data_IF_605876802471
#
_entry.id   IF_605876802471
#
_cell.length_a   1.000
_cell.length_b   1.000
_cell.length_c   1.000
_cell.angle_alpha   90.00
_cell.angle_beta   90.00
_cell.angle_gamma   90.00
#
_symmetry.space_group_name_H-M   'P 1'
#
loop_
_entity.id
_entity.type
_entity.pdbx_description
1 polymer ?
#
# COMPACT_ATOMS: atom_id res chain seq x y z
N UNK A 1 -31.96 69.96 22.39
CA UNK A 1 -31.62 68.99 21.23
C UNK A 1 -30.90 68.72 20.71
N UNK A 2 -30.68 67.98 21.04
CA UNK A 2 -30.74 66.25 20.43
C UNK A 2 -29.45 65.77 20.06
N UNK A 3 -28.06 65.09 20.60
CA UNK A 3 -28.71 63.63 20.56
C UNK A 3 -28.18 63.14 19.44
N UNK A 4 -26.86 62.26 19.45
CA UNK A 4 -26.50 61.39 19.62
C UNK A 4 -25.10 60.50 18.67
N UNK A 5 -24.37 60.70 19.95
CA UNK A 5 -23.22 59.50 19.52
C UNK A 5 -23.46 58.04 20.72
N UNK A 6 -24.10 57.05 20.32
CA UNK A 6 -23.29 55.46 20.63
C UNK A 6 -22.50 55.04 20.08
N UNK A 7 -21.17 54.87 20.05
CA UNK A 7 -20.64 53.61 21.22
C UNK A 7 -21.09 52.36 20.28
N UNK A 8 -19.68 51.78 19.69
CA UNK A 8 -19.41 50.25 20.37
C UNK A 8 -20.36 49.40 19.05
N UNK A 9 -19.52 49.51 18.07
CA UNK A 9 -19.62 48.37 17.01
C UNK A 9 -18.92 46.95 17.86
N UNK A 10 -19.71 46.02 18.17
CA UNK A 10 -18.86 44.96 19.14
C UNK A 10 -18.28 43.82 17.76
N UNK A 11 -17.47 43.33 19.09
CA UNK A 11 -16.59 42.38 18.29
C UNK A 11 -17.23 41.35 17.44
N UNK A 12 -17.94 41.05 17.04
CA UNK A 12 -18.94 39.99 16.00
C UNK A 12 -18.37 39.68 14.34
N UNK A 13 -17.10 38.76 14.75
CA UNK A 13 -16.72 38.01 13.58
C UNK A 13 -15.22 37.26 14.28
N UNK A 14 -15.33 37.01 15.18
CA UNK A 14 -14.92 35.65 15.87
C UNK A 14 -15.62 34.90 16.52
N UNK A 15 -16.16 34.25 15.88
CA UNK A 15 -16.75 32.75 15.88
C UNK A 15 -17.03 32.01 14.54
N UNK A 16 -16.60 30.80 13.82
CA UNK A 16 -16.15 29.91 14.44
C UNK A 16 -15.23 29.32 13.72
N UNK A 17 -13.71 28.86 14.16
CA UNK A 17 -13.20 28.20 13.30
C UNK A 17 -12.70 27.20 15.10
N UNK A 18 -13.26 26.24 15.09
CA UNK A 18 -13.21 25.15 16.21
C UNK A 18 -12.43 24.28 15.45
N UNK A 19 -11.30 23.97 15.60
CA UNK A 19 -10.40 23.35 15.24
C UNK A 19 -10.89 22.32 15.01
N UNK A 20 -10.60 21.53 14.06
CA UNK A 20 -11.25 20.09 13.77
C UNK A 20 -11.01 19.11 15.22
N UNK A 21 -11.50 19.04 15.52
CA UNK A 21 -11.11 17.46 16.78
C UNK A 21 -9.62 16.70 16.44
N UNK A 22 -9.14 16.47 16.88
CA UNK A 22 -7.76 15.48 16.61
C UNK A 22 -8.65 14.26 16.23
N UNK A 23 -7.69 13.21 15.84
CA UNK A 23 -8.38 11.69 15.07
C UNK A 23 -8.67 11.42 16.63
N UNK A 24 -7.95 10.65 17.41
CA UNK A 24 -8.75 10.50 18.87
C UNK A 24 -9.88 10.60 19.20
N UNK A 25 -10.12 11.94 19.16
CA UNK A 25 -11.08 12.48 19.68
C UNK A 25 -12.69 12.25 18.71
N UNK A 26 -12.13 12.24 17.78
CA UNK A 26 -13.05 12.14 16.79
C UNK A 26 -13.66 10.86 16.81
N UNK A 27 -12.74 9.24 16.95
CA UNK A 27 -13.03 8.05 17.10
C UNK A 27 -13.57 7.66 18.12
N UNK A 28 -12.67 8.29 19.37
CA UNK A 28 -13.74 7.94 20.67
C UNK A 28 -15.32 8.54 20.61
N UNK A 29 -15.57 10.03 20.47
CA UNK A 29 -16.80 10.04 20.09
C UNK A 29 -17.55 9.20 19.42
N UNK A 30 -17.36 8.64 18.14
CA UNK A 30 -17.57 7.67 16.79
C UNK A 30 -18.14 6.91 18.00
N UNK A 31 -16.71 6.21 18.83
CA UNK A 31 -17.28 4.98 19.63
C UNK A 31 -18.38 4.76 20.78
N UNK A 32 -18.23 5.93 21.42
CA UNK A 32 -19.80 6.60 22.34
C UNK A 32 -20.54 6.46 22.15
N UNK A 33 -20.58 7.12 20.40
CA UNK A 33 -22.12 7.41 20.27
C UNK A 33 -23.11 5.99 19.67
N UNK A 34 -21.57 5.09 18.84
CA UNK A 34 -22.05 3.89 17.80
C UNK A 34 -21.65 3.05 18.52
N UNK A 35 -20.79 2.72 19.55
CA UNK A 35 -20.25 1.53 19.93
C UNK A 35 -19.10 1.11 19.62
N UNK A 36 -18.53 0.06 20.06
CA UNK A 36 -16.93 -0.59 19.21
C UNK A 36 -17.21 -0.79 17.82
N UNK A 37 -15.67 -0.41 17.15
CA UNK A 37 -16.12 -0.08 15.46
C UNK A 37 -14.59 -1.02 15.28
N UNK A 38 -15.03 -2.00 14.13
CA UNK A 38 -14.16 -2.57 13.52
C UNK A 38 -12.65 -2.11 12.93
N UNK A 39 -11.44 -3.22 13.47
CA UNK A 39 -10.65 -2.90 13.37
C UNK A 39 -10.17 -2.56 11.90
N UNK A 40 -10.65 -3.07 10.92
CA UNK A 40 -10.40 -2.46 9.49
C UNK A 40 -10.95 -0.69 10.03
N UNK A 41 -12.30 -0.37 10.42
CA UNK A 41 -12.60 1.31 10.45
C UNK A 41 -11.81 2.10 11.06
N UNK A 42 -10.91 0.95 12.33
CA UNK A 42 -9.77 2.23 12.99
C UNK A 42 -8.67 1.92 11.98
N UNK A 43 -8.03 1.11 11.95
CA UNK A 43 -7.02 1.24 10.85
C UNK A 43 -6.91 2.32 10.10
N UNK A 44 -8.00 1.89 8.59
CA UNK A 44 -8.08 2.72 7.71
C UNK A 44 -8.79 4.37 8.07
N UNK A 45 -8.57 4.82 9.38
CA UNK A 45 -8.65 6.17 10.26
C UNK A 45 -7.40 6.81 10.20
N UNK A 46 -6.63 5.73 10.97
CA UNK A 46 -5.66 6.32 11.08
C UNK A 46 -4.38 6.15 10.26
N UNK A 47 -4.41 5.51 9.17
CA UNK A 47 -3.50 5.53 8.21
C UNK A 47 -3.92 7.13 7.30
N UNK A 48 -5.41 7.32 7.29
CA UNK A 48 -5.59 8.09 6.03
C UNK A 48 -5.40 9.53 7.02
N UNK A 49 -5.44 9.64 8.18
CA UNK A 49 -4.88 10.52 8.89
C UNK A 49 -3.31 10.69 8.97
N UNK A 50 -2.59 9.33 9.20
CA UNK A 50 -1.05 9.44 8.86
C UNK A 50 -0.38 9.95 7.85
N UNK A 51 -0.92 9.37 6.68
CA UNK A 51 -0.31 9.73 5.15
C UNK A 51 -0.89 11.07 4.94
N UNK A 52 -2.20 11.45 5.31
CA UNK A 52 -2.79 13.02 4.74
C UNK A 52 -1.98 13.79 5.62
N UNK A 53 -1.53 14.17 6.56
CA UNK A 53 -0.38 15.57 7.38
C UNK A 53 0.79 15.19 7.30
N UNK A 54 1.29 14.33 7.14
CA UNK A 54 2.90 14.25 6.97
C UNK A 54 3.55 13.51 5.90
N UNK A 55 4.89 13.66 6.25
CA UNK A 55 5.80 12.58 4.98
C UNK A 55 6.42 11.92 5.77
N UNK A 56 5.72 10.43 5.44
CA UNK A 56 6.53 9.17 6.36
C UNK A 56 7.59 8.27 6.17
N UNK A 57 8.26 8.70 4.63
CA UNK A 57 9.15 8.11 4.18
C UNK A 57 10.80 8.72 4.32
N UNK A 58 11.10 7.38 4.41
CA UNK A 58 12.99 7.78 4.41
C UNK A 58 13.60 7.79 5.78
N UNK A 59 14.87 8.25 5.62
CA UNK A 59 15.70 8.34 6.87
C UNK A 59 15.56 9.17 8.35
N UNK A 60 14.63 10.24 7.86
CA UNK A 60 14.02 10.84 8.56
C UNK A 60 12.70 10.46 9.08
N UNK A 61 11.57 9.74 8.38
CA UNK A 61 10.31 9.10 8.45
C UNK A 61 10.31 7.78 9.50
N UNK A 62 9.54 7.44 9.47
CA UNK A 62 9.07 6.02 10.22
C UNK A 62 9.50 5.37 9.85
N UNK A 63 9.95 5.06 8.53
CA UNK A 63 10.70 3.58 7.87
C UNK A 63 10.69 3.68 6.60
N UNK A 64 11.64 2.76 5.95
CA UNK A 64 12.18 3.29 4.52
C UNK A 64 11.99 1.67 3.90
N UNK A 65 11.47 2.22 2.70
CA UNK A 65 11.16 1.46 1.73
C UNK A 65 12.19 1.05 0.92
N UNK A 66 11.79 -0.16 -0.34
CA UNK A 66 12.96 -0.54 -1.52
C UNK A 66 12.99 0.42 -2.23
N UNK A 67 12.27 1.52 -3.19
CA UNK A 67 12.77 2.15 -3.93
C UNK A 67 13.70 3.33 -2.94
N UNK A 68 13.35 3.54 -1.64
CA UNK A 68 14.34 4.30 -0.81
C UNK A 68 15.89 3.92 -0.44
N UNK A 69 15.68 2.20 -0.70
CA UNK A 69 17.01 2.01 -0.64
C UNK A 69 18.14 1.88 -1.73
N UNK A 70 17.32 1.43 -2.99
CA UNK A 70 18.59 1.64 -3.94
C UNK A 70 17.57 1.88 -5.12
N UNK A 71 18.06 2.95 -6.09
CA UNK A 71 17.65 3.17 -7.65
C UNK A 71 17.53 1.69 -8.41
N UNK A 72 18.17 1.24 -8.34
CA UNK A 72 18.24 -0.60 -9.03
C UNK A 72 17.12 -0.93 -8.99
N UNK A 73 16.21 -0.95 -8.13
CA UNK A 73 14.71 -1.68 -7.26
C UNK A 73 13.54 -0.66 -8.53
N UNK A 74 13.50 0.56 -8.84
CA UNK A 74 12.54 1.32 -9.61
C UNK A 74 13.32 1.07 -11.45
N UNK A 75 14.80 0.94 -11.65
CA UNK A 75 15.11 0.69 -12.64
C UNK A 75 14.91 -0.91 -13.23
N UNK A 76 14.85 -1.45 -12.16
CA UNK A 76 14.20 -3.20 -12.85
C UNK A 76 12.92 -3.06 -13.24
N UNK A 77 12.23 -1.95 -12.11
CA UNK A 77 10.93 -3.12 -11.95
C UNK A 77 10.64 -1.89 -13.81
N UNK A 78 10.71 -0.23 -14.02
CA UNK A 78 10.67 0.10 -15.11
C UNK A 78 11.63 -0.99 -16.46
N UNK A 79 12.51 -1.24 -16.18
CA UNK A 79 12.87 -2.26 -17.36
C UNK A 79 11.68 -3.36 -17.63
N UNK A 80 11.30 -4.11 -16.62
CA UNK A 80 10.25 -5.45 -16.52
C UNK A 80 9.10 -4.17 -17.19
N UNK A 81 8.45 -3.05 -16.90
CA UNK A 81 7.59 -2.77 -17.27
C UNK A 81 7.60 -2.39 -19.08
N UNK A 82 8.70 -2.22 -19.72
CA UNK A 82 9.43 -1.83 -20.47
C UNK A 82 8.93 -2.98 -21.77
N UNK A 83 10.00 -4.48 -21.00
CA UNK A 83 10.02 -5.85 -21.80
C UNK A 83 8.62 -5.95 -21.95
N UNK A 84 7.77 -5.90 -21.25
CA UNK A 84 6.37 -6.53 -21.08
C UNK A 84 5.88 -5.39 -22.49
N UNK A 85 5.78 -4.61 -22.66
CA UNK A 85 5.47 -3.58 -23.38
C UNK A 85 5.73 -4.08 -25.00
N UNK A 86 7.22 -4.34 -24.99
CA UNK A 86 8.32 -4.30 -26.14
C UNK A 86 7.23 -5.81 -26.79
N UNK A 87 7.30 -6.66 -25.53
CA UNK A 87 7.00 -8.10 -26.25
C UNK A 87 5.10 -7.85 -26.63
N UNK A 88 4.84 -6.92 -25.58
CA UNK A 88 3.06 -6.70 -26.46
C UNK A 88 2.84 -6.13 -27.38
N UNK A 89 3.90 -6.09 -28.19
CA UNK A 89 4.07 -5.49 -29.93
C UNK A 89 3.39 -3.63 -29.76
N UNK A 90 4.75 -2.89 -28.68
CA UNK A 90 4.32 -1.49 -28.36
C UNK A 90 3.13 -0.96 -28.31
N UNK A 91 2.39 -1.03 -27.93
CA UNK A 91 0.85 -0.28 -27.93
C UNK A 91 1.16 0.97 -27.10
N UNK A 92 -0.02 2.03 -27.34
CA UNK A 92 -0.26 3.51 -26.39
C UNK A 92 -0.36 2.55 -25.12
N UNK A 93 0.82 2.77 -24.12
CA UNK A 93 -0.30 2.28 -23.09
C UNK A 93 0.11 3.19 -22.20
N UNK A 94 -0.71 2.81 -21.10
CA UNK A 94 -0.39 4.30 -19.59
C UNK A 94 0.16 3.64 -18.40
N UNK A 95 1.36 4.31 -17.88
CA UNK A 95 1.72 3.59 -16.59
C UNK A 95 1.22 4.55 -15.00
N UNK A 96 0.69 3.25 -14.24
CA UNK A 96 -0.15 3.50 -13.10
C UNK A 96 0.47 2.88 -12.08
N UNK A 97 0.67 3.76 -10.71
CA UNK A 97 1.52 4.11 -9.70
C UNK A 97 0.48 3.77 -8.82
N UNK A 98 -0.07 2.99 -7.92
CA UNK A 98 -0.68 2.37 -6.87
C UNK A 98 0.13 3.23 -5.61
N UNK A 99 -0.71 3.88 -4.91
CA UNK A 99 0.41 4.66 -3.19
C UNK A 99 2.18 4.55 -3.72
N UNK A 100 2.38 5.52 -5.03
CA UNK A 100 3.88 5.50 -4.98
C UNK A 100 4.73 6.39 -3.76
N UNK A 101 4.11 6.48 -3.30
CA UNK A 101 4.67 7.72 -1.33
C UNK A 101 5.63 8.65 -1.78
N UNK A 102 7.39 8.81 -2.19
CA UNK A 102 7.51 10.06 -3.01
C UNK A 102 7.65 10.45 -4.39
N UNK A 103 6.79 9.07 -4.76
CA UNK A 103 7.49 8.64 -6.88
C UNK A 103 9.11 8.61 -6.45
N UNK A 104 9.66 8.03 -6.05
CA UNK A 104 11.15 7.68 -6.45
C UNK A 104 10.82 6.56 -7.10
N UNK A 105 9.80 5.45 -6.98
CA UNK A 105 10.18 4.17 -7.94
C UNK A 105 9.30 4.97 -9.28
N UNK A 106 8.46 5.56 -9.20
CA UNK A 106 7.88 6.04 -10.74
C UNK A 106 9.32 6.73 -11.39
N UNK A 107 9.64 7.68 -10.70
CA UNK A 107 10.71 7.95 -11.85
C UNK A 107 12.10 7.64 -12.12
N UNK A 108 12.35 6.38 -11.17
CA UNK A 108 13.38 5.77 -11.24
C UNK A 108 13.11 4.81 -12.60
N UNK A 109 11.90 4.33 -12.35
CA UNK A 109 10.88 3.56 -13.45
C UNK A 109 11.06 3.97 -14.85
N UNK A 110 9.96 5.20 -14.51
CA UNK A 110 10.59 6.03 -16.14
C UNK A 110 11.65 6.15 -16.55
N UNK A 111 12.75 6.39 -15.87
CA UNK A 111 13.71 7.02 -16.70
C UNK A 111 14.44 5.72 -17.27
N UNK A 112 14.39 4.55 -16.49
CA UNK A 112 14.91 3.16 -17.52
C UNK A 112 13.74 2.84 -18.40
N UNK A 113 12.44 3.14 -18.50
CA UNK A 113 11.75 2.65 -19.95
C UNK A 113 11.59 3.81 -20.72
N UNK A 114 12.41 5.12 -20.48
CA UNK A 114 12.96 5.79 -21.31
C UNK A 114 14.18 5.73 -22.31
N UNK A 115 14.81 4.33 -21.50
CA UNK A 115 16.30 4.21 -22.19
C UNK A 115 15.83 3.15 -23.41
N UNK A 116 14.73 2.32 -22.88
CA UNK A 116 14.02 1.19 -23.49
C UNK A 116 12.88 1.94 -24.69
N UNK A 117 12.63 3.37 -25.03
CA UNK A 117 12.10 3.95 -25.79
C UNK A 117 10.93 3.89 -25.22
N UNK A 118 9.94 3.58 -24.02
CA UNK A 118 8.76 3.65 -23.39
C UNK A 118 8.71 5.22 -22.71
N UNK A 119 7.64 6.14 -23.12
CA UNK A 119 7.47 7.43 -22.73
C UNK A 119 6.20 7.59 -22.27
N UNK A 120 5.43 6.34 -21.44
CA UNK A 120 3.69 6.34 -21.40
C UNK A 120 3.67 8.02 -19.88
N UNK A 121 2.28 8.23 -20.85
CA UNK A 121 1.35 9.47 -19.63
C UNK A 121 1.79 8.67 -18.38
N UNK A 122 1.63 9.43 -17.51
CA UNK A 122 1.81 8.60 -15.40
C UNK A 122 0.10 9.12 -14.85
N UNK A 123 -0.01 8.14 -14.91
CA UNK A 123 -1.57 7.91 -13.32
C UNK A 123 -0.97 7.50 -12.31
N UNK A 124 -1.19 8.72 -11.21
CA UNK A 124 -0.70 8.27 -9.73
C UNK A 124 -2.07 8.23 -8.60
N UNK A 125 -2.03 6.61 -8.25
CA UNK A 125 -2.98 7.00 -7.50
C UNK A 125 -2.87 7.16 -5.74
N UNK A 126 -3.02 8.53 -5.33
CA UNK A 126 -2.82 8.73 -4.12
C UNK A 126 -3.51 9.99 -3.54
N UNK A 127 -3.71 9.73 -2.07
CA UNK A 127 -5.01 10.79 -1.78
C UNK A 127 -4.10 11.43 -0.94
N UNK A 128 -3.02 11.81 -0.39
CA UNK A 128 -2.32 12.67 0.39
C UNK A 128 -1.57 13.82 -0.33
N UNK A 129 -2.62 15.26 -0.18
CA UNK A 129 -1.62 16.22 -0.78
C UNK A 129 -0.70 16.86 -0.44
N UNK A 130 -0.39 16.10 0.32
CA UNK A 130 1.49 16.45 0.99
C UNK A 130 2.36 15.07 0.01
N UNK A 131 2.14 13.91 -0.54
CA UNK A 131 2.77 13.30 -1.03
C UNK A 131 2.92 13.52 -2.67
N UNK A 132 1.04 13.68 -3.27
CA UNK A 132 0.88 14.88 -4.26
C UNK A 132 1.91 15.69 -5.22
N UNK A 133 2.23 16.26 -3.18
CA UNK A 133 3.49 17.80 -4.06
C UNK A 133 4.39 17.04 -4.50
N UNK A 134 4.98 16.16 -3.57
CA UNK A 134 6.48 15.69 -3.92
C UNK A 134 6.31 14.86 -5.01
N UNK A 135 5.36 14.32 -5.38
CA UNK A 135 5.22 13.33 -6.85
C UNK A 135 5.11 14.21 -7.37
N UNK A 136 4.79 15.43 -7.37
CA UNK A 136 4.39 16.60 -8.89
C UNK A 136 5.81 17.12 -8.98
N UNK A 137 7.07 17.06 -7.93
CA UNK A 137 8.55 17.33 -8.27
C UNK A 137 8.75 16.81 -8.86
N UNK A 138 9.14 15.56 -8.79
CA UNK A 138 9.67 14.11 -8.59
C UNK A 138 9.55 13.60 -10.54
N UNK A 139 7.93 13.75 -10.98
CA UNK A 139 7.30 13.27 -11.80
C UNK A 139 6.37 14.39 -12.62
N UNK A 140 6.92 15.89 -12.90
CA UNK A 140 5.92 16.77 -13.42
C UNK A 140 4.40 16.74 -14.45
N UNK A 141 5.00 15.72 -15.00
CA UNK A 141 3.77 15.45 -15.93
C UNK A 141 2.62 14.03 -15.77
N UNK A 142 2.89 13.91 -14.41
CA UNK A 142 1.93 12.70 -13.69
C UNK A 142 0.54 13.61 -13.23
N UNK A 143 -0.67 12.71 -13.33
CA UNK A 143 -2.09 12.89 -13.64
C UNK A 143 -2.22 12.32 -12.28
N UNK A 144 -3.27 12.94 -11.14
CA UNK A 144 -3.33 12.53 -9.72
C UNK A 144 -4.72 12.04 -9.42
N UNK A 145 -4.88 11.10 -9.23
CA UNK A 145 -6.04 9.81 -8.73
C UNK A 145 -6.47 9.64 -7.62
N UNK A 146 -7.73 9.50 -7.27
CA UNK A 146 -8.11 9.49 -5.94
C UNK A 146 -7.81 7.80 -6.17
N UNK A 147 -8.49 7.04 -7.12
CA UNK A 147 -8.78 5.71 -7.14
C UNK A 147 -8.89 5.02 -8.74
N UNK A 148 -8.96 4.07 -8.34
CA UNK A 148 -9.30 3.58 -9.58
C UNK A 148 -10.05 3.49 -10.85
N UNK A 149 -11.24 4.69 -10.27
CA UNK A 149 -12.35 4.78 -11.17
C UNK A 149 -12.00 6.11 -11.79
N UNK A 150 -11.23 6.98 -11.50
CA UNK A 150 -10.47 7.97 -11.93
C UNK A 150 -9.74 8.05 -12.98
N UNK A 151 -9.15 6.77 -13.24
CA UNK A 151 -8.05 6.76 -14.46
C UNK A 151 -8.84 6.76 -16.08
N UNK A 152 -7.96 6.70 -16.56
CA UNK A 152 -8.30 6.80 -17.76
C UNK A 152 -8.85 5.88 -19.13
N UNK A 153 -9.03 4.95 -19.64
CA UNK A 153 -10.01 4.40 -20.16
C UNK A 153 -9.18 3.81 -21.73
N UNK A 154 -8.33 4.47 -22.48
CA UNK A 154 -7.94 5.22 -23.77
C UNK A 154 -6.64 3.92 -23.84
N UNK A 155 -6.21 3.08 -23.13
CA UNK A 155 -5.22 2.36 -23.66
C UNK A 155 -4.90 1.48 -22.35
N UNK A 156 -4.12 0.04 -22.44
CA UNK A 156 -4.09 -0.69 -21.94
C UNK A 156 -2.90 -0.06 -20.43
N UNK A 157 -2.77 -0.43 -19.69
CA UNK A 157 -2.17 -0.27 -18.16
C UNK A 157 -0.98 -1.12 -17.78
N UNK A 158 0.13 -0.54 -17.91
CA UNK A 158 1.15 -0.97 -16.85
C UNK A 158 1.30 -0.67 -15.47
N UNK A 159 0.54 -1.53 -14.57
CA UNK A 159 0.37 -1.00 -12.86
C UNK A 159 1.45 -1.45 -11.86
N UNK A 160 1.90 -0.38 -10.83
CA UNK A 160 3.07 -1.14 -9.98
C UNK A 160 1.61 -0.35 -8.64
N UNK A 161 2.32 -1.24 -7.91
CA UNK A 161 1.71 -1.61 -6.69
C UNK A 161 2.64 -1.87 -5.54
N UNK A 162 3.25 -1.09 -5.04
CA UNK A 162 4.50 -1.36 -4.14
C UNK A 162 3.93 -0.52 -2.73
N UNK A 163 4.35 -1.39 -1.69
CA UNK A 163 3.90 -2.10 -0.39
C UNK A 163 2.56 -1.00 -0.23
N UNK A 164 1.70 -1.01 -0.80
CA UNK A 164 0.03 -0.64 -0.95
C UNK A 164 -0.56 -1.70 -0.23
N UNK A 165 -0.60 -2.89 -0.62
CA UNK A 165 -1.48 -3.76 0.18
C UNK A 165 -1.48 -4.10 1.68
N UNK A 166 -0.51 -3.36 2.59
CA UNK A 166 0.06 -3.50 3.80
C UNK A 166 -0.70 -2.63 4.12
N UNK A 167 -0.64 -1.61 4.27
CA UNK A 167 -0.86 -0.50 4.30
C UNK A 167 -3.00 -0.06 4.16
N UNK A 168 -3.97 -1.68 3.57
CA UNK A 168 -4.88 -0.97 3.58
C UNK A 168 -5.24 -1.83 4.93
N UNK A 169 -6.92 -1.52 5.21
CA UNK A 169 -7.37 -1.75 6.62
C UNK A 169 -7.94 -3.37 6.35
N UNK A 170 -7.41 -3.81 7.49
CA UNK A 170 -7.54 -5.84 7.64
C UNK A 170 -8.92 -5.65 8.48
N UNK A 171 -9.15 -7.15 8.71
CA UNK A 171 -10.07 -7.35 9.85
C UNK A 171 -9.54 -8.61 10.26
N UNK A 172 -9.59 -8.59 11.80
CA UNK A 172 -9.00 -9.60 12.60
C UNK A 172 -10.06 -10.83 13.23
N UNK A 173 -10.54 -11.68 12.77
CA UNK A 173 -11.26 -12.69 13.50
C UNK A 173 -10.77 -13.88 13.82
N UNK A 174 -11.37 -13.47 15.82
CA UNK A 174 -10.49 -14.16 16.35
C UNK A 174 -11.17 -15.73 16.95
N UNK A 175 -10.67 -16.44 17.22
CA UNK A 175 -11.38 -18.04 17.57
C UNK A 175 -11.58 -17.56 19.16
N UNK A 176 -12.59 -17.57 19.60
CA UNK A 176 -12.96 -17.85 21.10
C UNK A 176 -13.85 -19.20 21.42
N UNK A 177 -13.71 -19.38 22.40
CA UNK A 177 -14.55 -21.00 23.24
C UNK A 177 -16.02 -20.88 22.62
N UNK A 178 -16.82 -19.79 22.17
CA UNK A 178 -17.93 -19.79 21.83
C UNK A 178 -18.15 -19.47 19.75
N UNK A 179 -16.74 -20.00 19.59
CA UNK A 179 -16.52 -19.76 17.83
C UNK A 179 -15.91 -18.79 17.64
N UNK A 180 -15.92 -18.62 16.32
CA UNK A 180 -14.93 -16.90 16.07
C UNK A 180 -15.86 -15.81 15.63
N UNK A 181 -15.32 -14.83 16.59
CA UNK A 181 -15.73 -13.36 16.66
C UNK A 181 -14.91 -12.32 16.03
N UNK A 182 -15.12 -11.27 15.28
CA UNK A 182 -14.20 -10.16 14.65
C UNK A 182 -13.58 -9.37 16.33
N UNK A 183 -12.55 -9.15 15.97
CA UNK A 183 -11.56 -7.83 16.59
C UNK A 183 -12.38 -6.40 16.36
N UNK A 184 -13.01 -6.11 17.18
CA UNK A 184 -13.63 -4.62 17.66
C UNK A 184 -12.36 -3.68 18.44
N UNK A 185 -12.69 -2.24 18.01
CA UNK A 185 -11.47 -1.75 19.22
C UNK A 185 -13.07 -0.61 20.03
N UNK A 186 -12.83 -0.97 20.82
CA UNK A 186 -13.29 0.05 21.96
C UNK A 186 -12.86 1.20 22.38
N UNK A 187 -13.81 1.82 22.67
CA UNK A 187 -12.91 3.01 24.32
C UNK A 187 -13.43 3.44 24.63
N UNK A 188 -12.54 4.14 25.92
CA UNK A 188 -13.03 4.82 27.23
C UNK A 188 -12.11 6.30 26.91
N UNK A 189 -12.77 7.09 27.02
CA UNK A 189 -12.23 8.83 26.54
C UNK A 189 -11.25 8.68 25.55
N UNK A 190 -10.02 8.79 25.51
CA UNK A 190 -9.00 8.55 24.43
C UNK A 190 -8.41 7.16 24.54
N UNK A 191 -8.75 6.46 25.05
CA UNK A 191 -7.58 5.09 25.77
C UNK A 191 -8.73 4.14 24.56
N UNK A 192 -7.69 3.43 23.68
CA UNK A 192 -8.43 2.84 22.97
C UNK A 192 -8.08 0.84 23.15
N UNK A 193 -9.17 -0.05 22.78
CA UNK A 193 -7.91 -1.34 23.78
C UNK A 193 -9.36 -2.57 22.35
N UNK A 194 -8.57 -3.56 21.92
CA UNK A 194 -8.86 -4.28 21.29
C UNK A 194 -10.33 -4.92 22.12
N UNK A 195 -10.96 -5.60 21.63
CA UNK A 195 -12.24 -6.20 22.32
C UNK A 195 -12.67 -7.26 21.27
N UNK A 196 -13.29 -8.48 21.87
CA UNK A 196 -14.15 -9.46 20.68
C UNK A 196 -15.53 -8.94 20.69
N UNK A 197 -15.94 -8.85 19.72
CA UNK A 197 -17.23 -8.51 18.86
C UNK A 197 -17.74 -9.77 19.76
N UNK A 198 -19.27 -9.52 19.32
CA UNK A 198 -20.36 -10.46 19.73
C UNK A 198 -20.95 -11.50 18.98
N UNK A 199 -21.05 -10.93 17.73
CA UNK A 199 -21.53 -11.57 16.06
C UNK A 199 -20.34 -12.79 16.06
N UNK A 200 -21.06 -14.39 15.42
CA UNK A 200 -20.16 -15.25 15.05
C UNK A 200 -19.76 -14.93 13.87
N UNK A 201 -18.93 -15.58 13.50
CA UNK A 201 -18.17 -15.22 12.06
C UNK A 201 -17.95 -16.96 11.48
N UNK A 202 -18.11 -18.14 11.93
CA UNK A 202 -17.79 -19.16 11.60
C UNK A 202 -18.71 -19.94 10.48
N UNK A 203 -19.35 -19.01 10.01
CA UNK A 203 -19.94 -19.44 8.49
C UNK A 203 -18.53 -19.15 7.71
N UNK A 204 -17.79 -18.26 7.78
CA UNK A 204 -16.91 -17.87 6.73
C UNK A 204 -15.54 -17.64 6.81
N UNK A 205 -15.60 -18.68 7.99
CA UNK A 205 -13.81 -19.31 8.25
C UNK A 205 -13.84 -20.56 7.44
N UNK A 206 -12.37 -20.58 7.06
CA UNK A 206 -12.46 -21.93 6.40
C UNK A 206 -12.67 -23.25 7.28
N UNK A 207 -13.25 -24.16 6.43
CA UNK A 207 -13.40 -25.54 7.55
C UNK A 207 -12.32 -26.02 8.35
N UNK A 208 -11.00 -26.20 7.78
CA UNK A 208 -10.11 -26.97 8.50
C UNK A 208 -9.85 -25.71 9.58
N UNK A 209 -10.24 -24.33 9.97
CA UNK A 209 -9.66 -23.74 10.73
C UNK A 209 -10.83 -23.46 11.93
N UNK A 210 -11.93 -23.86 11.79
CA UNK A 210 -13.11 -23.86 12.45
C UNK A 210 -13.07 -23.98 13.57
N UNK A 211 -11.73 -25.20 14.40
CA UNK A 211 -11.40 -25.70 16.20
C UNK A 211 -9.99 -24.72 16.11
N UNK A 212 -9.45 -23.97 15.48
CA UNK A 212 -8.57 -23.41 15.75
C UNK A 212 -8.34 -22.87 17.67
N UNK A 213 -7.42 -23.13 18.49
CA UNK A 213 -7.33 -22.54 19.51
C UNK A 213 -7.86 -21.13 20.14
N UNK A 214 -8.43 -21.18 21.26
CA UNK A 214 -8.64 -19.93 21.47
C UNK A 214 -7.50 -18.95 21.13
N UNK A 215 -7.72 -17.71 20.92
CA UNK A 215 -6.72 -16.48 20.91
C UNK A 215 -5.98 -17.01 19.60
N UNK A 216 -6.70 -17.72 18.39
CA UNK A 216 -6.06 -17.88 17.15
C UNK A 216 -6.51 -16.67 16.28
N UNK A 217 -5.64 -16.03 15.98
CA UNK A 217 -6.39 -14.93 14.94
C UNK A 217 -6.03 -15.18 13.46
N UNK A 218 -7.02 -14.97 12.75
CA UNK A 218 -7.23 -15.10 11.08
C UNK A 218 -7.65 -13.50 10.74
N UNK A 219 -6.66 -13.25 9.76
CA UNK A 219 -6.51 -11.96 9.21
C UNK A 219 -7.12 -11.99 7.69
N UNK A 220 -7.99 -10.34 7.54
CA UNK A 220 -8.73 -10.90 6.06
C UNK A 220 -8.34 -9.18 5.53
N UNK A 221 -8.49 -9.12 4.54
CA UNK A 221 -8.68 -7.92 4.01
C UNK A 221 -9.87 -7.29 2.80
N UNK A 222 -11.09 -7.02 3.32
CA UNK A 222 -11.69 -7.07 1.92
C UNK A 222 -11.63 -5.75 1.26
N UNK A 223 -10.84 -4.60 1.62
CA UNK A 223 -10.12 -4.03 1.25
C UNK A 223 -9.60 -4.01 0.02
N UNK A 224 -8.44 -4.96 0.16
CA UNK A 224 -7.95 -5.31 -0.79
C UNK A 224 -7.95 -6.05 -1.44
N UNK A 225 -9.40 -6.98 -1.58
CA UNK A 225 -10.06 -7.47 -3.20
C UNK A 225 -10.86 -6.62 -3.04
N UNK A 226 -11.90 -5.43 -2.91
CA UNK A 226 -12.02 -4.57 -3.95
C UNK A 226 -11.38 -3.86 -4.70
N UNK A 227 -10.23 -3.23 -4.15
CA UNK A 227 -9.18 -2.72 -4.66
C UNK A 227 -8.61 -3.50 -6.31
N UNK A 228 -8.47 -4.89 -5.73
CA UNK A 228 -7.73 -5.68 -6.98
C UNK A 228 -8.80 -6.50 -7.60
N UNK A 229 -10.26 -6.36 -7.76
CA UNK A 229 -11.45 -6.52 -7.96
C UNK A 229 -11.51 -5.01 -8.93
N UNK A 230 -11.27 -4.10 -8.76
CA UNK A 230 -11.70 -2.89 -9.59
C UNK A 230 -9.92 -2.81 -10.78
N UNK A 231 -9.12 -3.13 -10.01
CA UNK A 231 -7.82 -3.62 -11.00
C UNK A 231 -8.33 -4.21 -12.10
N UNK A 232 -8.58 -5.48 -11.49
CA UNK A 232 -8.93 -6.66 -12.28
C UNK A 232 -10.12 -6.12 -13.57
N UNK A 233 -10.95 -6.02 -12.99
CA UNK A 233 -11.77 -5.16 -14.31
C UNK A 233 -11.17 -3.83 -15.75
N UNK A 234 -10.55 -3.60 -14.75
CA UNK A 234 -9.51 -2.42 -15.85
C UNK A 234 -8.64 -3.09 -16.83
N UNK A 235 -8.01 -3.80 -16.21
CA UNK A 235 -7.14 -4.75 -16.81
C UNK A 235 -7.54 -5.74 -17.93
N UNK A 236 -8.68 -5.96 -18.07
CA UNK A 236 -9.30 -7.34 -18.42
C UNK A 236 -10.39 -6.09 -19.98
N UNK A 237 -10.56 -5.09 -19.42
CA UNK A 237 -11.20 -4.21 -20.39
C UNK A 237 -10.30 -3.05 -21.35
N UNK A 238 -9.37 -3.09 -21.07
CA UNK A 238 -8.00 -2.05 -21.56
C UNK A 238 -6.74 -3.10 -22.32
N UNK A 239 -6.93 -4.19 -21.29
CA UNK A 239 -5.11 -5.00 -21.68
C UNK A 239 -4.46 -4.27 -20.72
N UNK A 240 -3.31 -5.40 -20.01
CA UNK A 240 -2.27 -4.70 -19.62
C UNK A 240 -1.42 -5.94 -18.80
N UNK A 241 -0.95 -5.05 -17.73
CA UNK A 241 -0.29 -6.10 -16.69
C UNK A 241 -0.09 -4.87 -15.65
N UNK A 242 0.00 -6.02 -14.48
CA UNK A 242 0.15 -5.08 -13.12
C UNK A 242 1.12 -5.72 -12.32
N UNK A 243 1.96 -5.20 -11.40
CA UNK A 243 3.03 -5.72 -10.28
C UNK A 243 2.61 -5.70 -9.06
N UNK A 244 2.59 -6.66 -8.32
CA UNK A 244 2.06 -6.05 -6.94
C UNK A 244 3.27 -6.53 -6.02
N UNK A 245 4.04 -5.54 -5.02
CA UNK A 245 5.12 -6.48 -4.35
C UNK A 245 4.83 -5.70 -3.15
N UNK A 246 4.71 -6.95 -2.02
CA UNK A 246 4.79 -6.28 -0.66
C UNK A 246 4.62 -7.43 0.20
N UNK A 247 5.13 -6.76 1.49
CA UNK A 247 5.78 -8.16 2.62
C UNK A 247 4.32 -9.14 2.70
N UNK A 248 4.71 -10.30 2.87
CA UNK A 248 3.40 -10.96 3.03
C UNK A 248 3.16 -12.65 2.97
N UNK A 249 2.44 -13.59 2.99
CA UNK A 249 2.12 -14.77 3.21
C UNK A 249 1.46 -15.19 2.07
N UNK A 250 1.16 -16.98 2.06
CA UNK A 250 0.45 -17.68 1.38
C UNK A 250 -0.23 -18.16 2.07
N UNK A 251 -1.71 -17.36 2.47
CA UNK A 251 -2.82 -18.26 3.37
C UNK A 251 -3.70 -19.24 3.23
N UNK A 252 -4.72 -20.10 3.59
CA UNK A 252 -5.26 -18.93 5.08
C UNK A 252 -4.09 -19.21 5.93
N UNK A 253 -3.85 -18.81 6.91
CA UNK A 253 -2.88 -18.93 7.69
C UNK A 253 -3.49 -18.18 9.23
N UNK A 254 -3.11 -18.59 10.52
CA UNK A 254 -3.47 -18.32 11.56
C UNK A 254 -2.13 -17.66 12.27
N UNK A 255 -2.36 -15.97 12.22
CA UNK A 255 -1.16 -15.25 12.68
C UNK A 255 -1.87 -14.11 13.07
N UNK A 256 -1.06 -13.03 13.59
CA UNK A 256 -1.32 -11.62 14.28
C UNK A 256 -0.67 -10.90 13.42
N UNK A 257 -0.38 -10.40 12.74
CA UNK A 257 0.52 -9.51 11.61
C UNK A 257 0.01 -7.92 11.81
N UNK A 258 -0.38 -7.71 12.44
CA UNK A 258 -0.90 -5.66 12.63
C UNK A 258 0.33 -5.65 13.70
N UNK A 259 0.33 -4.65 12.91
CA UNK A 259 1.99 -3.58 13.27
C UNK A 259 1.72 -2.25 13.37
N UNK A 260 2.53 -1.61 14.54
CA UNK A 260 1.98 -0.14 14.71
C UNK A 260 3.99 0.30 14.46
N UNK A 261 4.31 1.33 13.59
CA UNK A 261 5.65 1.64 13.41
C UNK A 261 5.72 3.02 13.77
N UNK A 262 6.76 3.45 14.09
CA UNK A 262 6.87 4.75 14.79
C UNK A 262 8.59 5.14 15.11
N UNK A 263 9.06 5.99 14.31
CA UNK A 263 10.55 6.67 14.47
C UNK A 263 11.10 5.04 14.61
N UNK A 264 11.21 4.11 13.72
CA UNK A 264 11.88 3.27 13.17
C UNK A 264 11.83 2.28 14.55
N UNK A 265 10.63 2.04 15.24
CA UNK A 265 10.67 0.99 16.11
C UNK A 265 8.90 0.84 16.27
N UNK A 266 8.83 -0.42 16.84
CA UNK A 266 7.44 -1.06 16.88
C UNK A 266 6.99 -0.18 18.13
N UNK A 267 5.73 0.01 17.58
CA UNK A 267 4.34 0.55 18.65
C UNK A 267 3.65 -0.04 19.03
N UNK A 268 2.57 0.36 19.97
CA UNK A 268 0.95 -0.25 20.43
C UNK A 268 0.39 0.51 19.24
N UNK A 269 -0.61 -0.54 18.27
CA UNK A 269 -1.52 0.07 17.04
C UNK A 269 -2.54 0.87 17.46
N UNK A 270 -3.05 0.67 18.98
CA UNK A 270 -4.16 1.09 19.59
C UNK A 270 -3.65 2.69 20.03
N UNK A 271 -2.38 2.87 20.18
CA UNK A 271 -2.22 4.56 20.65
C UNK A 271 -1.66 5.28 19.86
N UNK A 272 -2.22 6.46 20.02
CA UNK A 272 -2.26 7.90 19.69
C UNK A 272 -2.75 7.30 18.42
N UNK A 273 -3.89 7.00 17.61
CA UNK A 273 -3.76 6.43 16.36
C UNK A 273 -3.82 7.65 15.67
N UNK A 274 -3.05 7.30 13.91
CA UNK A 274 -3.00 8.66 13.13
C UNK A 274 -1.41 8.89 13.70
N UNK A 275 -0.64 8.96 14.66
CA UNK A 275 0.61 9.10 14.90
C UNK A 275 1.33 7.74 14.94
N UNK A 276 0.88 6.62 14.18
CA UNK A 276 2.11 5.80 13.99
C UNK A 276 1.46 5.17 12.65
N UNK A 277 2.45 4.71 11.66
CA UNK A 277 1.79 3.40 10.55
C UNK A 277 1.38 2.39 11.21
N UNK A 278 0.26 2.05 10.48
CA UNK A 278 -0.17 0.88 10.85
C UNK A 278 -0.37 -0.04 9.81
N UNK A 279 0.22 -1.28 9.47
CA UNK A 279 0.09 -2.13 8.59
C UNK A 279 0.42 -3.57 8.67
N UNK A 280 -0.06 -4.22 7.77
CA UNK A 280 -0.13 -5.83 8.04
C UNK A 280 0.40 -6.44 6.84
N UNK A 281 0.89 -7.82 7.08
CA UNK A 281 1.49 -8.75 6.17
C UNK A 281 0.28 -8.79 4.80
N UNK A 282 0.33 -8.93 3.64
CA UNK A 282 -0.76 -9.29 2.48
C UNK A 282 -0.57 -11.02 2.20
N UNK A 283 -2.11 -11.13 2.25
CA UNK A 283 -2.23 -12.71 2.20
C UNK A 283 -2.49 -12.47 0.36
N UNK A 284 -1.03 -13.01 -0.03
CA UNK A 284 -0.84 -12.89 -1.46
C UNK A 284 -2.26 -14.37 -2.01
N UNK A 285 -2.47 -15.20 -0.88
CA UNK A 285 -3.48 -16.40 -2.13
C UNK A 285 -4.71 -15.93 -1.96
N UNK A 286 -5.14 -15.12 -1.24
CA UNK A 286 -6.30 -13.88 -1.29
C UNK A 286 -6.49 -13.16 -2.62
N UNK A 287 -5.64 -12.45 -2.86
CA UNK A 287 -5.02 -11.58 -3.79
C UNK A 287 -5.40 -12.96 -5.23
N UNK A 288 -4.12 -13.84 -5.13
CA UNK A 288 -4.67 -14.72 -6.33
C UNK A 288 -5.83 -14.97 -6.77
N UNK A 289 -6.35 -15.74 -5.76
CA UNK A 289 -8.10 -16.11 -5.66
C UNK A 289 -8.78 -15.01 -6.58
N UNK A 290 -8.71 -14.18 -6.10
CA UNK A 290 -9.47 -12.64 -6.50
C UNK A 290 -9.20 -12.31 -7.92
N UNK A 291 -8.05 -12.34 -8.08
CA UNK A 291 -7.88 -12.14 -9.72
C UNK A 291 -8.17 -13.15 -10.57
N UNK A 292 -8.27 -14.26 -10.47
CA UNK A 292 -8.12 -15.53 -11.02
C UNK A 292 -9.54 -15.90 -11.16
N UNK A 293 -10.41 -15.36 -10.17
CA UNK A 293 -12.03 -15.85 -10.06
C UNK A 293 -12.26 -14.63 -10.89
N UNK A 294 -11.92 -13.08 -11.04
CA UNK A 294 -11.96 -12.35 -12.27
C UNK A 294 -11.67 -12.48 -13.61
N UNK A 295 -11.08 -13.97 -13.84
CA UNK A 295 -10.21 -14.09 -15.37
C UNK A 295 -9.20 -13.45 -15.66
N UNK A 296 -7.72 -12.70 -14.70
CA UNK A 296 -7.26 -12.65 -15.49
C UNK A 296 -5.98 -13.78 -15.06
N UNK A 297 -4.71 -13.70 -15.57
CA UNK A 297 -3.57 -15.04 -15.74
C UNK A 297 -2.87 -14.09 -14.55
N UNK A 298 -2.63 -15.15 -13.42
CA UNK A 298 -1.85 -14.88 -12.28
C UNK A 298 -0.42 -15.71 -12.59
N UNK A 299 0.61 -15.02 -12.45
CA UNK A 299 1.95 -15.39 -11.94
C UNK A 299 2.59 -14.98 -10.46
N UNK A 300 3.19 -15.92 -10.02
CA UNK A 300 3.71 -15.99 -8.63
C UNK A 300 2.98 -16.83 -7.61
N UNK A 301 2.92 -16.30 -6.29
CA UNK A 301 4.37 -15.56 -5.84
C UNK A 301 5.72 -16.01 -5.78
N UNK A 302 6.40 -15.05 -5.94
CA UNK A 302 7.91 -15.36 -6.05
C UNK A 302 8.30 -14.50 -4.90
N UNK A 303 9.50 -15.09 -4.17
CA UNK A 303 10.21 -13.95 -3.33
C UNK A 303 10.76 -12.54 -3.91
N UNK A 304 10.95 -11.72 -3.60
CA UNK A 304 11.28 -10.01 -4.08
C UNK A 304 12.89 -10.81 -4.26
N UNK A 305 13.81 -11.57 -3.29
CA UNK A 305 15.65 -11.84 -3.73
C UNK A 305 15.39 -13.05 -5.02
N UNK A 306 14.22 -13.57 -5.27
CA UNK A 306 14.48 -14.67 -6.60
C UNK A 306 13.62 -13.76 -7.69
N UNK A 307 12.90 -12.88 -7.33
CA UNK A 307 12.42 -11.90 -8.79
C UNK A 307 13.55 -10.97 -8.87
N UNK A 308 14.25 -9.97 -8.67
CA UNK A 308 15.07 -9.42 -8.87
C UNK A 308 16.18 -9.74 -9.33
N UNK A 309 16.95 -10.73 -8.77
CA UNK A 309 17.42 -11.88 -8.94
C UNK A 309 17.25 -12.16 -10.97
N UNK A 310 15.97 -12.78 -10.77
CA UNK A 310 15.76 -13.55 -11.97
C UNK A 310 16.30 -12.15 -13.39
N UNK A 311 15.42 -11.00 -12.55
CA UNK A 311 15.56 -9.66 -13.47
C UNK A 311 16.90 -8.90 -13.50
N UNK A 312 18.50 -9.50 -13.12
CA UNK A 312 19.45 -9.44 -13.06
C UNK A 312 20.00 -8.30 -12.49
N UNK A 313 19.55 -8.27 -11.27
CA UNK A 313 19.77 -7.26 -10.12
C UNK A 313 21.51 -6.98 -9.67
N UNK A 314 22.50 -8.35 -9.90
CA UNK A 314 23.94 -8.63 -9.89
C UNK A 314 24.26 -7.57 -10.98
N UNK A 315 23.72 -8.11 -12.09
CA UNK A 315 24.59 -7.56 -13.45
C UNK A 315 24.14 -6.06 -13.16
N UNK A 316 22.98 -5.09 -12.63
CA UNK A 316 22.89 -3.80 -12.78
C UNK A 316 23.77 -3.12 -11.55
N UNK A 317 24.07 -3.66 -10.26
CA UNK A 317 24.88 -3.57 -9.54
C UNK A 317 26.25 -3.20 -10.04
N UNK A 318 26.75 -4.73 -10.70
CA UNK A 318 28.20 -4.19 -11.53
C UNK A 318 28.31 -3.09 -12.28
N UNK A 319 27.26 -2.93 -13.11
CA UNK A 319 27.14 -1.71 -14.06
C UNK A 319 27.44 -0.30 -13.61
N UNK A 320 26.76 -0.13 -12.00
CA UNK A 320 26.48 0.84 -11.29
C UNK A 320 28.02 1.29 -10.75
N UNK A 321 28.81 0.06 -9.87
CA UNK A 321 29.98 0.30 -9.75
C UNK A 321 30.94 0.21 -10.46
N UNK A 322 31.01 0.26 -11.41
CA UNK A 322 31.97 0.61 -12.68
C UNK A 322 31.64 1.72 -13.51
N UNK A 323 30.60 2.33 -13.28
CA UNK A 323 30.18 3.74 -13.69
C UNK A 323 30.75 4.46 -12.33
N UNK A 324 30.67 4.25 -10.86
CA UNK A 324 30.96 4.98 -10.02
C UNK A 324 31.64 4.23 -8.68
N UNK A 325 32.97 4.26 -8.91
CA UNK A 325 33.97 2.82 -7.68
C UNK A 325 33.89 3.35 -6.68
N UNK A 326 33.61 4.04 -6.27
CA UNK A 326 33.79 5.02 -5.39
C UNK A 326 32.40 4.71 -4.10
N UNK A 327 31.47 4.19 -4.90
CA UNK A 327 29.98 3.46 -4.49
C UNK A 327 29.89 2.16 -4.08
N UNK A 328 31.05 1.58 -4.44
CA UNK A 328 31.23 0.10 -4.78
C UNK A 328 30.54 -0.61 -3.27
N UNK A 329 30.55 -0.62 -2.93
CA UNK A 329 30.85 -0.93 -1.23
C UNK A 329 28.91 -0.80 -1.01
N UNK A 330 28.39 0.42 -0.99
CA UNK A 330 27.03 0.77 -0.46
C UNK A 330 26.41 0.14 -1.26
N UNK A 331 26.02 -0.37 -3.40
CA UNK A 331 25.78 -0.51 -4.32
C UNK A 331 26.02 -1.85 -3.58
N UNK A 332 26.68 -2.76 -3.20
CA UNK A 332 26.34 -3.99 -2.82
C UNK A 332 26.16 -4.18 -1.72
N UNK A 333 25.87 -3.18 -0.49
CA UNK A 333 24.92 -3.29 0.74
C UNK A 333 23.52 -3.15 0.57
N UNK A 334 23.60 -2.08 -0.31
CA UNK A 334 21.71 -2.13 -1.10
C UNK A 334 21.25 -3.49 -2.40
N UNK A 335 22.05 -3.58 -2.59
CA UNK A 335 21.92 -5.18 -3.41
C UNK A 335 21.23 -6.46 -2.37
N UNK A 336 21.95 -6.06 -1.15
CA UNK A 336 21.70 -7.32 -0.57
C UNK A 336 20.67 -7.12 0.53
N UNK A 337 20.42 -5.76 0.81
CA UNK A 337 19.18 -5.22 1.61
C UNK A 337 18.05 -5.61 0.67
N UNK A 338 17.91 -5.71 -0.55
CA UNK A 338 17.07 -5.76 -1.29
C UNK A 338 16.68 -7.59 -1.82
N UNK A 339 17.20 -8.26 -1.61
CA UNK A 339 17.57 -9.62 -1.79
C UNK A 339 18.24 -10.46 -1.09
N UNK A 340 18.52 -10.53 0.11
CA UNK A 340 19.10 -11.58 0.96
C UNK A 340 17.70 -12.20 1.49
N UNK A 341 18.00 -13.46 2.07
CA UNK A 341 16.62 -13.85 2.80
C UNK A 341 15.85 -13.43 3.89
N UNK A 342 17.72 -12.96 4.81
CA UNK A 342 17.50 -12.23 6.29
C UNK A 342 16.65 -11.46 5.75
N UNK A 343 16.82 -10.50 5.22
CA UNK A 343 16.45 -9.19 4.48
C UNK A 343 14.89 -9.24 3.94
N UNK A 344 14.95 -8.47 2.85
CA UNK A 344 13.53 -7.87 2.08
C UNK A 344 13.49 -9.25 1.20
N UNK A 345 14.46 -9.94 0.95
CA UNK A 345 14.60 -11.08 -0.15
C UNK A 345 13.49 -12.22 0.17
N UNK A 346 13.35 -12.87 1.42
CA UNK A 346 12.32 -13.89 1.41
C UNK A 346 10.78 -12.37 1.98
N UNK A 347 11.30 -12.20 2.78
CA UNK A 347 10.01 -11.93 3.72
C UNK A 347 8.96 -11.23 2.50
N UNK A 348 9.28 -10.17 1.35
CA UNK A 348 8.91 -9.60 0.58
C UNK A 348 8.40 -10.92 -0.58
N UNK A 349 7.03 -10.16 -1.02
CA UNK A 349 6.76 -11.31 -2.22
C UNK A 349 6.34 -10.49 -3.50
N UNK A 350 6.29 -11.29 -4.35
CA UNK A 350 5.80 -10.81 -5.65
C UNK A 350 5.04 -11.05 -6.55
N UNK A 351 4.03 -10.60 -6.97
CA UNK A 351 2.71 -11.35 -7.78
C UNK A 351 3.16 -10.52 -9.37
N UNK A 352 2.62 -10.87 -10.38
CA UNK A 352 2.03 -10.21 -11.68
C UNK A 352 0.69 -11.21 -11.96
N UNK A 353 0.33 -9.29 -12.53
CA UNK A 353 -1.15 -9.75 -12.97
C UNK A 353 -1.41 -9.83 -14.74
N UNK A 354 -1.64 -10.55 -15.45
CA UNK A 354 -1.80 -10.05 -17.05
C UNK A 354 -3.51 -10.66 -17.34
N UNK A 355 -3.65 -9.45 -18.40
CA UNK A 355 -5.39 -9.43 -18.84
C UNK A 355 -4.70 -10.97 -19.95
N UNK A 356 -5.80 -11.30 -20.33
CA UNK A 356 -5.88 -12.42 -21.50
C UNK A 356 -4.97 -12.06 -22.95
N UNK A 357 -3.83 -12.83 -23.07
CA UNK A 357 -3.39 -12.20 -24.54
C UNK A 357 -2.09 -11.45 -24.06
N UNK A 358 -1.78 -10.72 -23.44
CA UNK A 358 -0.93 -9.82 -22.90
C UNK A 358 0.80 -10.98 -22.28
N UNK A 359 1.60 -10.50 -22.66
CA UNK A 359 3.02 -11.51 -22.33
C UNK A 359 2.78 -11.93 -21.38
N UNK A 360 3.70 -13.33 -21.33
CA UNK A 360 4.17 -13.87 -19.94
C UNK A 360 5.25 -13.18 -19.19
N UNK A 361 5.00 -12.75 -17.82
CA UNK A 361 6.19 -11.69 -17.09
C UNK A 361 7.20 -12.38 -16.89
N UNK A 362 8.80 -12.05 -17.30
CA UNK A 362 9.95 -12.38 -16.64
C UNK A 362 9.76 -12.42 -15.55
N UNK A 363 10.73 -13.36 -14.23
CA UNK A 363 11.16 -13.26 -13.43
C UNK A 363 10.19 -14.48 -12.07
N UNK A 364 9.41 -14.96 -12.83
CA UNK A 364 8.27 -15.69 -12.20
C UNK A 364 8.57 -17.11 -12.75
N UNK A 365 9.52 -17.49 -13.32
CA UNK A 365 9.73 -19.17 -14.10
C UNK A 365 10.37 -20.42 -12.91
#
# INVERSE_FOLDING_TARGET
MTDNNPLEAAPQERAVNAAEPLLPERLSRAITLGGPIPLSQFMGAANAHYYGTRDPLGARGDFTTAPEISQMFGELIGLWLADMWDRAGKPAVRYVELGPGRGTLAADALRAMAKAGLTPPVDLVENSPVLRAAQAECVPNAEFHLDLIGLHDDAPLLVVANEFFDALPIRQLIATGEGWRERLVACQDTLFLPISGDRSFDMIIPKHLLHADPGSVLETSPASVAILRGLAARLLEQGGAALIIDYGYEGPAIGDTLQAVKGHAYANPFDMPGEADLTAHVDFATLKEAAEFEGLIVHGPVTQGAFLSALGIAARTDALAAAAPERTEQLALDRDRLIDPEQMGELFKVIALTAPGWPIPAGFA
#
